data_IF_493819009677
#
_entry.id   IF_493819009677
#
_cell.length_a   1.000
_cell.length_b   1.000
_cell.length_c   1.000
_cell.angle_alpha   90.00
_cell.angle_beta   90.00
_cell.angle_gamma   90.00
#
_symmetry.space_group_name_H-M   'P 1'
#
loop_
_entity.id
_entity.type
_entity.pdbx_description
1 polymer ?
#
# COMPACT_ATOMS: atom_id res chain seq x y z
N UNK A 1 73.62 6.16 -23.18
CA UNK A 1 72.63 5.93 -23.42
C UNK A 1 72.30 5.70 -22.41
N UNK A 2 70.86 6.46 -22.15
CA UNK A 2 69.51 6.24 -20.80
C UNK A 2 68.59 5.76 -21.68
N UNK A 3 67.52 4.65 -21.28
CA UNK A 3 66.47 3.73 -21.92
C UNK A 3 65.50 4.52 -21.21
N UNK A 4 64.23 5.32 -21.91
CA UNK A 4 62.98 5.69 -21.48
C UNK A 4 62.04 4.64 -21.55
N UNK A 5 62.04 4.23 -20.49
CA UNK A 5 60.90 3.67 -20.19
C UNK A 5 59.59 4.46 -20.30
N UNK A 6 58.22 3.85 -20.84
CA UNK A 6 57.45 5.17 -21.02
C UNK A 6 56.17 4.08 -20.56
N UNK A 7 56.05 5.32 -19.06
CA UNK A 7 54.79 4.57 -18.33
C UNK A 7 53.87 4.60 -19.06
N UNK A 8 52.60 3.59 -19.17
CA UNK A 8 51.95 3.27 -19.33
C UNK A 8 50.45 3.71 -19.06
N UNK A 9 49.85 4.44 -19.73
CA UNK A 9 48.40 4.85 -19.11
C UNK A 9 47.49 4.04 -17.87
N UNK A 10 47.16 4.33 -16.65
CA UNK A 10 46.24 3.17 -16.00
C UNK A 10 45.26 3.02 -16.98
N UNK A 11 44.26 2.12 -17.09
CA UNK A 11 43.24 1.38 -17.76
C UNK A 11 42.57 1.88 -16.67
N UNK A 12 41.43 3.10 -17.08
CA UNK A 12 40.12 3.42 -16.07
C UNK A 12 39.48 2.39 -16.00
N UNK A 13 39.43 1.14 -15.20
CA UNK A 13 38.26 0.65 -14.48
C UNK A 13 36.89 1.61 -14.48
N UNK A 14 36.49 1.69 -15.92
CA UNK A 14 34.72 1.85 -16.30
C UNK A 14 34.22 0.79 -15.20
N UNK A 15 33.53 1.25 -13.78
CA UNK A 15 32.61 0.79 -13.45
C UNK A 15 31.12 1.24 -13.78
N UNK A 16 31.22 -0.02 -14.45
CA UNK A 16 29.57 0.01 -14.94
C UNK A 16 28.72 0.29 -14.01
N UNK A 17 27.77 1.27 -13.77
CA UNK A 17 26.99 0.92 -12.58
C UNK A 17 25.88 0.54 -12.90
N UNK A 18 25.24 -0.70 -12.35
CA UNK A 18 24.28 -1.58 -12.76
C UNK A 18 22.86 -0.39 -13.16
N UNK A 19 22.68 -0.35 -14.09
CA UNK A 19 21.67 0.31 -14.86
C UNK A 19 20.44 0.56 -13.78
N UNK A 20 20.24 1.64 -12.92
CA UNK A 20 19.23 1.72 -11.96
C UNK A 20 17.88 0.68 -11.99
N UNK A 21 17.44 0.61 -13.54
CA UNK A 21 16.19 -0.71 -14.13
C UNK A 21 16.46 -1.66 -13.32
N UNK A 22 17.68 -2.16 -13.36
CA UNK A 22 18.10 -3.53 -12.46
C UNK A 22 18.21 -3.77 -10.99
N UNK A 23 18.03 -2.70 -10.52
CA UNK A 23 18.25 -2.08 -8.96
C UNK A 23 16.38 -2.15 -8.31
N UNK A 24 15.30 -1.87 -9.58
CA UNK A 24 14.13 -1.49 -9.16
C UNK A 24 13.29 -2.76 -9.59
N UNK A 25 13.79 -3.74 -10.36
CA UNK A 25 13.21 -5.01 -11.02
C UNK A 25 13.47 -6.23 -9.99
N UNK A 26 15.04 -6.09 -9.40
CA UNK A 26 15.53 -7.07 -8.52
C UNK A 26 14.68 -6.66 -6.93
N UNK A 27 14.34 -5.63 -6.74
CA UNK A 27 13.87 -5.08 -5.38
C UNK A 27 12.49 -5.31 -5.59
N UNK A 28 12.01 -5.01 -6.56
CA UNK A 28 10.06 -5.06 -6.58
C UNK A 28 9.59 -6.38 -6.94
N UNK A 29 10.32 -7.79 -7.20
CA UNK A 29 10.43 -8.96 -7.69
C UNK A 29 10.83 -9.86 -6.64
N UNK A 30 12.26 -9.02 -5.76
CA UNK A 30 12.30 -9.72 -4.44
C UNK A 30 11.51 -9.37 -3.31
N UNK A 31 10.36 -8.47 -3.59
CA UNK A 31 9.45 -8.09 -2.70
C UNK A 31 7.96 -8.14 -2.81
N UNK A 32 7.82 -9.20 -4.23
CA UNK A 32 6.71 -9.96 -4.64
C UNK A 32 6.94 -11.23 -3.83
N UNK A 33 8.08 -12.00 -4.50
CA UNK A 33 8.57 -13.01 -3.76
C UNK A 33 8.97 -13.21 -2.11
N UNK A 34 8.62 -11.94 -1.49
CA UNK A 34 8.85 -11.47 -0.04
C UNK A 34 7.49 -11.06 0.37
N UNK A 35 6.89 -10.45 -0.12
CA UNK A 35 5.07 -10.08 0.53
C UNK A 35 4.80 -10.89 1.32
N UNK A 36 4.26 -12.56 0.86
CA UNK A 36 3.97 -13.69 1.75
C UNK A 36 4.31 -14.33 3.05
N UNK A 37 6.08 -13.32 3.54
CA UNK A 37 6.77 -13.55 4.32
C UNK A 37 6.45 -13.09 5.35
N UNK A 38 5.72 -13.31 6.20
CA UNK A 38 5.22 -12.78 7.61
C UNK A 38 6.08 -13.13 8.41
N UNK A 39 6.51 -11.82 8.75
CA UNK A 39 7.76 -12.16 9.76
C UNK A 39 6.89 -11.39 10.84
N UNK A 40 6.72 -12.44 12.14
CA UNK A 40 6.10 -11.81 13.22
C UNK A 40 7.57 -11.08 14.10
N UNK A 41 7.35 -9.85 14.06
CA UNK A 41 8.23 -8.95 14.49
C UNK A 41 8.16 -9.22 15.87
N UNK A 42 9.31 -9.65 17.03
CA UNK A 42 9.32 -8.94 18.70
C UNK A 42 8.63 -8.17 18.99
N UNK A 43 7.76 -7.27 18.36
CA UNK A 43 7.32 -5.81 18.71
C UNK A 43 5.63 -5.71 18.93
N UNK A 44 5.13 -6.45 18.79
CA UNK A 44 3.38 -7.12 18.98
C UNK A 44 2.69 -7.36 17.48
N UNK A 45 3.69 -6.63 16.40
CA UNK A 45 3.13 -6.72 14.83
C UNK A 45 3.58 -7.74 14.14
N UNK A 46 3.01 -8.05 13.08
CA UNK A 46 3.44 -8.66 11.64
C UNK A 46 3.29 -7.90 11.02
N UNK A 47 4.33 -7.90 9.89
CA UNK A 47 5.24 -6.96 8.99
C UNK A 47 4.25 -7.25 7.67
N UNK A 48 4.27 -6.08 6.94
CA UNK A 48 3.79 -6.50 5.71
C UNK A 48 4.93 -5.95 4.47
N UNK A 49 5.28 -7.50 4.12
CA UNK A 49 6.63 -7.52 2.92
C UNK A 49 7.80 -7.65 4.10
N UNK A 50 9.34 -7.55 3.29
CA UNK A 50 10.28 -7.69 4.20
C UNK A 50 10.55 -6.84 5.11
N UNK A 51 10.33 -5.27 4.50
CA UNK A 51 10.61 -4.24 4.87
C UNK A 51 9.55 -3.20 5.58
N UNK A 52 8.11 -3.54 6.01
CA UNK A 52 6.81 -4.04 6.50
C UNK A 52 6.58 -2.40 5.61
N UNK A 53 6.80 -2.12 4.44
CA UNK A 53 6.75 -0.93 3.59
C UNK A 53 6.08 -1.41 2.04
N UNK A 54 5.26 -2.82 2.08
CA UNK A 54 4.51 -2.96 0.90
C UNK A 54 3.40 -2.59 0.19
N UNK A 55 2.59 -1.93 1.05
CA UNK A 55 1.23 -1.36 1.06
C UNK A 55 2.02 0.48 0.22
N UNK A 56 3.17 0.68 1.01
CA UNK A 56 3.24 2.07 0.85
C UNK A 56 4.05 2.04 -0.66
N UNK A 57 4.50 0.59 -1.40
CA UNK A 57 5.38 1.00 -2.81
C UNK A 57 3.85 0.69 -3.69
N UNK A 58 2.60 -0.19 -3.39
CA UNK A 58 1.57 -0.67 -3.56
C UNK A 58 1.10 1.32 -4.04
N UNK A 59 1.12 2.08 -3.25
CA UNK A 59 0.45 3.64 -3.13
C UNK A 59 1.17 4.78 -3.77
N UNK A 60 3.22 4.56 -4.13
CA UNK A 60 3.66 4.85 -5.32
C UNK A 60 3.35 4.37 -6.65
N UNK A 61 2.98 2.93 -6.63
CA UNK A 61 2.66 2.32 -8.35
C UNK A 61 1.30 3.64 -8.76
N UNK A 62 0.37 3.57 -8.16
CA UNK A 62 -1.08 4.12 -7.94
C UNK A 62 -0.53 6.11 -8.16
N UNK A 63 0.10 6.18 -7.42
CA UNK A 63 0.84 7.88 -7.64
C UNK A 63 1.49 7.71 -9.21
N UNK A 64 2.13 7.40 -9.70
CA UNK A 64 3.25 7.25 -10.39
C UNK A 64 2.87 6.88 -11.95
N UNK A 65 1.95 5.77 -11.90
CA UNK A 65 1.45 5.20 -12.95
C UNK A 65 0.23 6.05 -13.85
N UNK A 66 -0.14 6.23 -14.53
CA UNK A 66 -1.25 6.84 -15.39
C UNK A 66 -2.37 5.98 -15.54
N UNK A 67 -1.96 4.85 -16.10
CA UNK A 67 -2.64 3.91 -17.01
C UNK A 67 -3.20 2.68 -15.44
N UNK A 68 -2.61 2.87 -14.68
CA UNK A 68 -2.74 2.00 -13.46
C UNK A 68 -3.62 2.93 -12.28
N UNK A 69 -3.34 4.32 -12.51
CA UNK A 69 -4.41 5.29 -11.50
C UNK A 69 -5.53 4.94 -12.10
N UNK A 70 -5.84 5.38 -13.65
CA UNK A 70 -7.17 5.45 -14.34
C UNK A 70 -8.02 4.52 -14.11
N UNK A 71 -7.49 3.10 -14.24
CA UNK A 71 -7.66 2.04 -14.10
C UNK A 71 -8.66 1.94 -12.81
N UNK A 72 -8.20 2.26 -11.75
CA UNK A 72 -8.01 2.10 -10.22
C UNK A 72 -9.62 2.89 -10.19
N UNK A 73 -9.24 4.17 -10.27
CA UNK A 73 -10.30 5.10 -10.33
C UNK A 73 -11.25 4.34 -10.77
N UNK A 74 -11.24 4.34 -12.50
CA UNK A 74 -12.88 3.57 -12.70
C UNK A 74 -13.48 2.43 -12.27
N UNK A 75 -12.18 1.70 -11.73
CA UNK A 75 -12.67 0.51 -10.91
C UNK A 75 -13.58 0.90 -9.19
N UNK A 76 -12.93 2.39 -8.55
CA UNK A 76 -13.94 2.76 -7.41
C UNK A 76 -15.00 3.14 -8.44
N UNK A 77 -15.25 3.82 -9.19
CA UNK A 77 -16.70 4.24 -9.84
C UNK A 77 -17.45 2.98 -10.31
N UNK A 78 -17.23 2.15 -10.77
CA UNK A 78 -18.07 1.10 -10.78
C UNK A 78 -18.17 0.53 -9.38
N UNK A 79 -17.42 0.29 -8.89
CA UNK A 79 -17.58 -0.41 -7.28
C UNK A 79 -19.39 0.19 -6.87
N UNK A 80 -18.98 2.01 -6.47
CA UNK A 80 -19.82 2.65 -5.99
C UNK A 80 -21.18 2.56 -6.66
N UNK A 81 -21.02 2.61 -8.01
CA UNK A 81 -22.49 3.09 -9.04
C UNK A 81 -22.80 4.18 -8.62
N UNK A 82 -24.15 4.30 -8.80
CA UNK A 82 -24.81 5.52 -8.19
C UNK A 82 -25.03 5.79 -7.10
N UNK A 83 -24.05 5.46 -6.14
CA UNK A 83 -24.01 5.36 -4.60
C UNK A 83 -25.46 4.94 -4.25
N UNK A 84 -25.45 5.01 -2.93
CA UNK A 84 -26.57 4.61 -1.25
C UNK A 84 -27.73 5.41 -2.21
N UNK A 85 -29.04 4.51 -2.07
CA UNK A 85 -29.87 5.00 -2.43
C UNK A 85 -30.86 5.12 -1.28
N UNK A 86 -30.55 6.42 -0.49
CA UNK A 86 -31.40 7.22 0.56
C UNK A 86 -32.95 7.73 -0.08
N UNK A 87 -33.30 7.39 -1.03
CA UNK A 87 -34.88 7.80 -1.08
C UNK A 87 -35.05 6.01 -0.64
N UNK A 88 -35.12 5.62 -1.58
CA UNK A 88 -35.62 3.40 -1.10
C UNK A 88 -34.98 3.44 0.37
N UNK A 89 -34.48 3.71 1.14
CA UNK A 89 -33.94 4.03 2.82
C UNK A 89 -35.31 4.64 3.17
N UNK A 90 -35.97 5.72 2.53
CA UNK A 90 -37.00 6.97 3.48
C UNK A 90 -36.37 7.49 4.29
N UNK A 91 -34.58 8.09 3.95
CA UNK A 91 -34.14 8.70 4.46
C UNK A 91 -33.24 9.53 4.16
N UNK A 92 -33.03 10.99 4.55
CA UNK A 92 -32.15 12.36 4.29
C UNK A 92 -30.24 12.00 4.33
N UNK A 93 -30.14 12.37 3.00
CA UNK A 93 -28.01 12.19 2.76
C UNK A 93 -28.00 12.72 4.42
N UNK A 94 -28.04 14.17 5.11
CA UNK A 94 -27.82 14.31 5.75
C UNK A 94 -28.21 14.06 7.07
N UNK A 95 -29.21 13.46 7.10
CA UNK A 95 -29.41 12.57 8.58
C UNK A 95 -28.86 11.48 8.97
N UNK A 96 -28.68 10.74 7.94
CA UNK A 96 -27.56 9.35 8.18
C UNK A 96 -26.09 9.71 7.55
N UNK A 97 -25.47 9.92 8.05
CA UNK A 97 -24.14 9.94 8.25
C UNK A 97 -23.69 8.85 8.75
N UNK A 98 -22.10 8.02 8.39
CA UNK A 98 -21.35 7.13 9.19
C UNK A 98 -20.28 7.79 9.86
N UNK A 99 -20.19 9.11 9.99
CA UNK A 99 -19.76 9.92 11.03
C UNK A 99 -20.24 11.45 10.57
N UNK A 100 -19.35 12.43 11.89
CA UNK A 100 -19.96 13.97 11.47
C UNK A 100 -19.47 14.50 9.83
N UNK A 101 -18.52 13.88 9.71
CA UNK A 101 -17.17 14.46 8.32
C UNK A 101 -18.05 14.30 6.78
N UNK A 102 -18.71 12.96 6.99
CA UNK A 102 -18.32 12.52 5.77
C UNK A 102 -19.70 11.58 5.28
N UNK A 103 -19.86 11.53 4.01
CA UNK A 103 -21.47 11.64 3.78
C UNK A 103 -20.86 9.48 3.50
N UNK A 104 -21.93 8.43 3.34
CA UNK A 104 -21.83 7.17 3.02
C UNK A 104 -20.99 7.06 1.49
N UNK A 105 -21.34 7.68 0.81
CA UNK A 105 -20.86 7.60 -0.80
C UNK A 105 -19.54 8.10 -0.63
N UNK A 106 -19.06 9.23 0.45
CA UNK A 106 -17.76 9.40 0.43
C UNK A 106 -16.69 8.29 1.19
N UNK A 107 -17.29 7.57 1.90
CA UNK A 107 -17.07 6.68 3.52
C UNK A 107 -16.59 5.38 2.13
N UNK A 108 -17.47 4.79 1.27
CA UNK A 108 -17.60 3.82 0.64
C UNK A 108 -16.92 3.80 -0.52
N UNK A 109 -16.24 5.29 -1.31
CA UNK A 109 -15.16 5.70 -1.91
C UNK A 109 -14.02 5.61 -1.15
N UNK A 110 -13.62 5.96 0.21
CA UNK A 110 -12.12 5.21 0.69
C UNK A 110 -11.73 4.01 0.62
N UNK A 111 -13.22 3.09 1.15
CA UNK A 111 -13.26 1.51 1.48
C UNK A 111 -12.93 0.68 -0.26
N UNK A 112 -13.88 1.59 -1.10
CA UNK A 112 -13.17 0.50 -2.64
C UNK A 112 -12.07 1.13 -3.03
N UNK A 113 -11.58 2.56 -2.55
CA UNK A 113 -10.02 2.37 -3.12
C UNK A 113 -9.42 1.63 -2.40
N UNK A 114 -9.28 1.63 -1.28
CA UNK A 114 -8.31 0.49 -0.78
C UNK A 114 -8.43 -0.72 -0.89
N UNK A 115 -9.31 -1.12 -1.11
CA UNK A 115 -10.10 -2.44 -1.21
C UNK A 115 -9.55 -2.89 -2.93
N UNK A 116 -9.48 -2.29 -3.98
CA UNK A 116 -8.82 -2.28 -5.28
C UNK A 116 -7.15 -2.15 -5.28
N UNK A 117 -6.60 -1.33 -4.42
CA UNK A 117 -5.19 -1.11 -4.40
C UNK A 117 -4.52 -2.26 -3.44
N UNK A 118 -5.03 -2.61 -2.19
CA UNK A 118 -4.62 -3.50 -1.40
C UNK A 118 -5.08 -4.91 -1.19
N UNK A 119 -6.21 -5.23 -2.12
CA UNK A 119 -7.08 -6.16 -1.51
C UNK A 119 -8.23 -6.14 0.06
N UNK A 120 -7.75 -5.06 0.89
CA UNK A 120 -8.45 -4.97 1.91
C UNK A 120 -8.82 -4.09 2.31
N UNK A 121 -9.42 -3.49 2.93
CA UNK A 121 -10.17 -2.26 3.86
C UNK A 121 -10.09 -2.14 5.15
N UNK A 122 -10.23 -0.84 5.71
CA UNK A 122 -10.24 -1.11 7.48
C UNK A 122 -11.21 0.33 7.55
N UNK A 123 -11.94 -0.13 8.61
CA UNK A 123 -12.13 1.42 9.87
C UNK A 123 -12.35 1.17 11.10
N UNK A 124 -12.50 1.90 11.58
CA UNK A 124 -12.46 1.94 12.96
C UNK A 124 -14.50 2.57 13.38
N UNK A 125 -14.70 1.63 14.21
CA UNK A 125 -15.91 1.71 14.70
C UNK A 125 -15.67 2.19 16.63
N UNK A 126 -16.49 3.56 16.41
CA UNK A 126 -16.79 3.75 18.14
C UNK A 126 -18.00 4.03 18.16
N UNK A 127 -18.61 3.33 19.27
CA UNK A 127 -19.76 3.41 20.21
C UNK A 127 -20.14 4.70 20.37
N UNK A 128 -21.14 5.60 20.49
CA UNK A 128 -21.58 6.83 20.28
C UNK A 128 -22.07 6.82 22.31
N UNK A 129 -21.95 7.75 22.84
CA UNK A 129 -22.03 8.30 24.06
C UNK A 129 -24.06 7.63 24.60
N UNK A 130 -24.61 7.77 23.71
CA UNK A 130 -26.00 7.18 23.78
C UNK A 130 -26.11 5.81 24.13
N UNK A 131 -24.80 4.47 23.12
CA UNK A 131 -24.74 3.55 24.01
C UNK A 131 -25.57 2.63 22.73
N UNK A 132 -26.57 3.23 21.47
CA UNK A 132 -27.35 2.71 21.16
C UNK A 132 -27.09 3.31 19.19
N UNK A 133 -25.99 4.28 19.31
CA UNK A 133 -25.44 4.34 17.89
C UNK A 133 -24.18 4.18 17.41
N UNK A 134 -23.42 3.86 16.25
CA UNK A 134 -21.92 3.86 16.31
C UNK A 134 -21.81 4.68 15.18
N UNK A 135 -20.77 5.31 15.28
CA UNK A 135 -19.76 5.85 14.41
C UNK A 135 -18.38 5.22 13.41
N UNK A 136 -18.81 5.70 12.44
CA UNK A 136 -17.44 4.29 11.24
C UNK A 136 -16.49 5.82 10.92
N UNK A 137 -15.29 5.24 10.96
CA UNK A 137 -14.25 6.35 10.18
C UNK A 137 -13.44 5.32 9.42
N UNK A 138 -13.20 5.73 8.28
CA UNK A 138 -11.89 5.38 7.32
C UNK A 138 -10.79 5.30 7.81
N UNK A 139 -10.31 4.03 7.41
CA UNK A 139 -8.86 3.84 8.55
C UNK A 139 -8.27 3.71 7.35
N UNK A 140 -7.15 3.95 6.70
CA UNK A 140 -6.32 3.34 6.02
C UNK A 140 -5.65 2.29 6.12
N UNK A 141 -5.83 1.53 4.92
CA UNK A 141 -5.61 -0.07 5.23
C UNK A 141 -3.78 -0.08 5.22
N UNK A 142 -3.26 0.53 4.66
CA UNK A 142 -1.54 1.03 4.73
C UNK A 142 -0.53 1.42 5.71
N UNK A 143 -1.96 1.99 6.97
CA UNK A 143 -1.57 2.16 8.26
C UNK A 143 -1.70 1.08 9.12
N UNK A 144 -2.35 -0.02 8.90
CA UNK A 144 -2.87 -0.82 9.50
C UNK A 144 -1.60 -2.42 9.52
N UNK A 145 -1.32 -3.02 11.20
CA UNK A 145 -0.95 -4.23 10.85
C UNK A 145 -1.66 -4.88 11.74
N UNK A 146 -2.14 -6.44 11.52
CA UNK A 146 -2.13 -6.99 12.80
C UNK A 146 -1.36 -7.79 13.75
N UNK A 147 -1.64 -8.12 14.49
CA UNK A 147 -1.01 -9.15 15.56
C UNK A 147 -0.68 -10.33 15.37
N UNK A 148 0.34 -10.87 15.70
CA UNK A 148 -0.04 -12.09 15.55
C UNK A 148 -0.97 -12.98 15.83
N UNK A 149 -1.40 -14.39 15.45
CA UNK A 149 -2.44 -15.02 15.95
C UNK A 149 -2.02 -15.49 17.41
N UNK A 150 -3.21 -15.99 17.65
CA UNK A 150 -3.33 -16.23 19.19
C UNK A 150 -3.04 -18.14 19.11
N UNK A 151 -3.01 -19.08 20.30
CA UNK A 151 -3.42 -20.20 20.08
C UNK A 151 -4.24 -20.84 19.87
N UNK A 152 -5.43 -20.31 19.54
CA UNK A 152 -6.67 -20.77 18.36
C UNK A 152 -6.99 -20.07 17.18
N UNK A 153 -5.72 -19.46 16.52
CA UNK A 153 -5.26 -19.12 15.18
C UNK A 153 -6.17 -17.77 14.98
N UNK A 154 -6.40 -17.07 15.87
CA UNK A 154 -7.22 -15.28 15.92
C UNK A 154 -6.01 -14.46 15.80
N UNK A 155 -6.88 -13.26 15.09
CA UNK A 155 -6.17 -12.11 15.02
C UNK A 155 -6.57 -11.19 16.14
N UNK A 156 -6.42 -10.43 17.18
CA UNK A 156 -7.47 -10.31 18.15
C UNK A 156 -7.15 -9.11 18.50
N UNK A 157 -5.86 -8.38 17.86
CA UNK A 157 -5.81 -6.70 17.69
C UNK A 157 -5.31 -6.19 16.52
N UNK A 158 -5.49 -5.35 16.10
CA UNK A 158 -4.79 -4.04 15.04
C UNK A 158 -3.79 -3.19 15.60
N UNK A 159 -2.47 -2.96 14.70
CA UNK A 159 -1.47 -1.99 15.51
C UNK A 159 -1.91 -1.05 14.62
N UNK A 160 -2.19 0.31 14.59
CA UNK A 160 -1.93 1.69 13.65
C UNK A 160 -0.98 2.31 13.93
N UNK A 161 0.09 2.99 13.12
CA UNK A 161 0.97 3.55 12.82
C UNK A 161 1.11 4.33 11.83
N UNK A 162 1.54 5.70 11.70
CA UNK A 162 1.25 6.94 10.73
C UNK A 162 2.61 6.46 9.86
N UNK A 163 3.70 6.17 10.44
CA UNK A 163 5.03 5.47 9.75
C UNK A 163 5.64 4.57 9.69
N UNK A 164 5.75 2.99 8.92
CA UNK A 164 5.78 2.23 9.84
C UNK A 164 7.43 1.85 9.18
N UNK A 165 7.79 3.07 8.95
CA UNK A 165 8.93 2.68 8.13
C UNK A 165 10.16 4.07 9.17
N UNK A 166 9.42 4.59 10.52
CA UNK A 166 9.98 5.35 11.28
C UNK A 166 9.08 5.13 12.83
N UNK A 167 8.96 3.97 12.73
CA UNK A 167 7.95 3.97 14.38
C UNK A 167 8.78 4.27 15.45
N UNK A 168 9.80 4.52 15.84
CA UNK A 168 10.63 5.39 16.81
C UNK A 168 10.24 6.77 16.88
N UNK A 169 9.55 7.39 16.03
CA UNK A 169 9.42 8.62 16.06
C UNK A 169 7.52 8.39 15.87
N UNK A 170 6.64 7.81 15.41
CA UNK A 170 5.51 7.30 15.41
C UNK A 170 5.36 5.98 16.18
N UNK A 171 5.29 6.28 17.20
CA UNK A 171 4.64 4.70 18.32
C UNK A 171 3.32 4.31 17.68
N UNK A 172 3.39 2.84 17.06
CA UNK A 172 2.55 2.48 17.09
C UNK A 172 1.51 1.89 18.31
N UNK A 173 -0.23 2.09 17.81
CA UNK A 173 -1.15 2.38 18.90
C UNK A 173 -1.84 0.96 18.85
N UNK A 174 -1.88 -0.04 19.66
CA UNK A 174 -2.84 -1.19 19.64
C UNK A 174 -4.21 -0.85 20.10
N UNK A 175 -5.06 -1.44 18.81
CA UNK A 175 -6.59 -1.31 19.09
C UNK A 175 -7.11 -2.52 18.57
N UNK A 176 -8.25 -2.86 19.56
CA UNK A 176 -8.30 -4.14 19.40
C UNK A 176 -9.56 -4.76 18.50
N UNK A 177 -9.76 -5.62 17.92
CA UNK A 177 -10.65 -5.99 16.72
C UNK A 177 -12.22 -5.89 17.10
N UNK A 178 -12.75 -5.58 16.36
CA UNK A 178 -14.20 -4.99 16.18
C UNK A 178 -14.64 -7.02 16.10
N UNK A 179 -16.09 -7.15 16.93
CA UNK A 179 -16.12 -8.69 16.78
C UNK A 179 -15.60 -9.78 17.59
N UNK A 180 -14.02 -9.74 18.17
CA UNK A 180 -14.11 -10.42 18.82
C UNK A 180 -13.76 -10.80 20.42
N UNK A 181 -14.35 -9.97 21.33
CA UNK A 181 -14.72 -9.96 22.07
C UNK A 181 -16.25 -9.83 22.42
N UNK A 182 -17.32 -10.83 22.90
CA UNK A 182 -18.77 -10.96 22.96
C UNK A 182 -18.97 -9.43 23.98
N UNK A 183 -19.29 -8.58 23.18
CA UNK A 183 -20.55 -7.68 23.59
C UNK A 183 -20.42 -6.89 24.81
N UNK A 184 -20.41 -7.06 25.78
CA UNK A 184 -20.88 -6.70 27.31
C UNK A 184 -19.07 -5.41 27.74
N UNK A 185 -18.57 -5.47 26.73
CA UNK A 185 -17.18 -4.73 26.66
C UNK A 185 -16.96 -3.50 25.89
N UNK A 186 -17.83 -3.35 24.74
CA UNK A 186 -17.94 -2.41 23.55
C UNK A 186 -17.74 -0.89 24.96
N UNK A 187 -16.84 -0.46 25.21
CA UNK A 187 -17.15 0.99 25.82
C UNK A 187 -17.07 2.06 25.31
N UNK A 188 -18.13 2.84 25.43
CA UNK A 188 -18.55 4.08 24.80
C UNK A 188 -17.10 4.63 24.46
N UNK A 189 -17.06 5.11 23.33
CA UNK A 189 -16.14 6.40 23.22
C UNK A 189 -14.45 5.32 22.98
N UNK A 190 -14.55 4.14 23.24
CA UNK A 190 -13.51 3.62 22.34
C UNK A 190 -13.81 3.09 21.35
N UNK A 191 -12.45 3.17 20.08
CA UNK A 191 -12.37 2.79 18.94
C UNK A 191 -11.93 1.04 18.93
N UNK A 192 -12.30 0.60 17.86
CA UNK A 192 -12.55 -0.65 17.88
C UNK A 192 -11.98 -1.21 15.98
N UNK A 193 -11.16 -1.59 15.56
CA UNK A 193 -11.06 -2.09 14.10
C UNK A 193 -11.86 -3.43 13.58
N UNK A 194 -12.24 -2.76 12.47
CA UNK A 194 -12.81 -3.67 11.61
C UNK A 194 -11.92 -3.59 10.21
N UNK A 195 -11.27 -4.57 10.23
CA UNK A 195 -10.56 -5.03 8.46
C UNK A 195 -11.22 -5.93 8.08
N UNK A 196 -11.89 -5.73 6.68
CA UNK A 196 -11.70 -7.03 5.81
C UNK A 196 -10.44 -6.99 4.97
N UNK A 197 -10.55 -8.66 4.60
CA UNK A 197 -9.37 -9.07 3.71
C UNK A 197 -10.22 -10.31 2.96
N UNK A 198 -9.41 -9.87 1.31
CA UNK A 198 -9.88 -10.91 0.81
C UNK A 198 -9.03 -12.30 0.55
N UNK A 199 -9.42 -13.54 0.83
CA UNK A 199 -8.46 -14.82 0.64
C UNK A 199 -7.82 -14.77 -0.35
N UNK A 200 -6.30 -14.86 -0.19
CA UNK A 200 -5.16 -14.82 -1.05
C UNK A 200 -4.48 -16.10 -0.99
N UNK A 201 -4.41 -17.19 -1.71
CA UNK A 201 -4.31 -18.67 -1.23
C UNK A 201 -1.89 -18.28 -1.12
N UNK A 202 -2.48 -18.84 -0.14
CA UNK A 202 -0.54 -19.11 0.44
C UNK A 202 -0.10 -17.87 1.32
N UNK A 203 -1.33 -17.36 1.70
CA UNK A 203 -1.07 -16.15 2.59
C UNK A 203 -2.04 -16.54 3.81
N UNK A 204 -1.52 -15.73 5.01
CA UNK A 204 -1.68 -15.96 6.18
C UNK A 204 -2.53 -14.99 7.18
N UNK A 205 -1.68 -13.53 6.57
CA UNK A 205 -2.29 -12.64 7.63
C UNK A 205 -2.55 -10.90 6.73
N UNK A 206 -2.13 -10.87 5.15
CA UNK A 206 -2.26 -10.24 4.54
C UNK A 206 -2.86 -10.66 3.07
N UNK A 207 -3.44 -9.84 2.66
CA UNK A 207 -3.97 -10.06 1.18
C UNK A 207 -3.14 -9.34 -0.30
N UNK A 208 -3.01 -9.67 -1.32
CA UNK A 208 -2.72 -9.16 -2.95
C UNK A 208 -3.15 -8.16 -3.21
N UNK A 209 -3.19 -7.33 -4.16
CA UNK A 209 -4.00 -6.35 -5.15
C UNK A 209 -5.04 -7.31 -5.90
N UNK A 210 -5.97 -6.75 -6.42
CA UNK A 210 -6.48 -7.52 -7.43
C UNK A 210 -5.88 -7.50 -9.01
N UNK A 211 -4.79 -6.29 -8.79
CA UNK A 211 -4.37 -6.07 -10.08
C UNK A 211 -3.16 -6.81 -9.90
N UNK A 212 -2.55 -7.95 -8.88
CA UNK A 212 -1.45 -8.59 -8.75
C UNK A 212 -0.67 -8.91 -10.40
N UNK A 213 -1.52 -9.21 -10.69
CA UNK A 213 -0.89 -10.58 -12.46
C UNK A 213 -0.54 -9.36 -13.41
N UNK A 214 -1.34 -7.89 -13.26
CA UNK A 214 -0.40 -6.73 -14.23
C UNK A 214 0.57 -5.97 -13.27
N UNK A 215 1.41 -6.27 -12.39
CA UNK A 215 2.23 -5.36 -11.59
C UNK A 215 3.53 -5.12 -12.72
N UNK A 216 3.80 -6.32 -13.56
CA UNK A 216 5.06 -5.98 -14.09
C UNK A 216 4.96 -5.06 -15.75
N UNK A 217 3.46 -5.03 -16.61
CA UNK A 217 2.73 -4.27 -16.94
C UNK A 217 2.52 -2.84 -16.50
N UNK A 218 2.38 -2.31 -15.23
CA UNK A 218 2.58 -1.62 -14.77
C UNK A 218 4.47 -0.61 -14.36
N UNK A 219 5.06 -1.15 -14.08
CA UNK A 219 6.40 -1.42 -13.90
C UNK A 219 7.44 -0.62 -15.27
N UNK A 220 6.43 -1.49 -16.47
CA UNK A 220 7.15 -1.49 -17.82
C UNK A 220 6.90 0.06 -18.05
N UNK A 221 5.58 0.37 -18.20
CA UNK A 221 5.04 1.65 -18.46
C UNK A 221 6.16 2.65 -17.44
N UNK A 222 6.24 2.68 -15.89
CA UNK A 222 7.20 3.59 -15.64
C UNK A 222 8.24 3.30 -16.08
N UNK A 223 8.99 2.52 -16.46
CA UNK A 223 10.39 2.79 -16.93
C UNK A 223 10.69 3.16 -18.16
N UNK A 224 9.38 3.15 -19.25
CA UNK A 224 9.12 3.83 -20.69
C UNK A 224 9.22 5.23 -20.29
N UNK A 225 8.01 5.72 -19.40
CA UNK A 225 7.75 6.91 -19.03
C UNK A 225 9.43 7.57 -18.36
N UNK A 226 9.84 6.79 -17.58
CA UNK A 226 11.60 7.51 -17.23
C UNK A 226 12.47 7.50 -18.13
N UNK A 227 12.64 6.32 -19.19
CA UNK A 227 13.52 6.55 -20.08
C UNK A 227 12.83 7.74 -21.22
N UNK A 228 12.14 7.74 -21.56
CA UNK A 228 11.28 9.04 -22.31
C UNK A 228 11.97 10.31 -21.59
N UNK A 229 11.32 10.77 -20.45
CA UNK A 229 11.64 11.78 -19.79
C UNK A 229 13.50 11.65 -19.74
N UNK A 230 14.14 10.96 -19.61
CA UNK A 230 15.45 11.24 -19.84
C UNK A 230 15.99 11.54 -21.25
N UNK A 231 15.65 10.90 -22.44
CA UNK A 231 15.60 10.88 -23.49
C UNK A 231 15.68 12.72 -24.11
N UNK A 232 14.44 13.31 -23.53
CA UNK A 232 14.17 14.65 -23.79
C UNK A 232 14.92 15.62 -22.99
N UNK A 233 14.94 15.33 -21.58
CA UNK A 233 15.99 15.93 -20.98
C UNK A 233 17.41 16.33 -21.29
N UNK A 234 17.78 15.18 -22.46
CA UNK A 234 19.02 14.92 -22.72
C UNK A 234 18.71 15.27 -23.74
N UNK A 235 18.00 16.09 -24.59
CA UNK A 235 17.62 16.88 -25.77
C UNK A 235 18.10 15.32 -27.42
N UNK A 236 17.98 14.19 -26.81
CA UNK A 236 18.01 13.39 -27.91
C UNK A 236 19.46 12.99 -27.92
N UNK A 237 20.70 13.40 -27.64
CA UNK A 237 21.51 13.02 -28.14
C UNK A 237 22.00 11.71 -27.56
N UNK A 238 22.07 11.25 -29.10
CA UNK A 238 23.34 10.21 -28.57
C UNK A 238 24.65 9.98 -28.09
N UNK A 239 24.47 9.22 -27.10
CA UNK A 239 25.36 9.26 -26.19
C UNK A 239 26.57 7.92 -26.53
N UNK A 240 26.93 8.10 -27.88
CA UNK A 240 27.84 7.23 -29.05
C UNK A 240 28.63 8.35 -29.95
N UNK A 241 29.96 8.24 -30.18
CA UNK A 241 30.70 8.24 -31.26
C UNK A 241 31.20 7.00 -32.24
N UNK A 242 30.85 6.91 -33.43
CA UNK A 242 31.11 6.14 -34.46
C UNK A 242 32.51 6.92 -34.97
N UNK A 243 33.81 6.01 -34.32
CA UNK A 243 34.85 6.58 -34.92
C UNK A 243 35.04 5.70 -35.99
N UNK A 244 34.41 5.57 -37.44
CA UNK A 244 35.16 5.04 -38.53
C UNK A 244 36.44 5.22 -39.01
N UNK A 245 37.21 3.97 -39.15
CA UNK A 245 38.66 3.61 -39.27
C UNK A 245 39.41 4.66 -40.86
#
# INVERSE_FOLDING_TARGET
MAEVKRRGRPKGTVKKEPLATYMLQSNFEKQLEGAPINRNSNRGWVNWGVRNDYPIKLSELYFNSIVHKSCTDFGVTAIIGDGVDYQAMNMNKTEVMPNQYQTWDEFLKCLALDYILYGSYAFQIIRNKDGRTFSYYHQPISSVRCSPRDEEGNITSYWLCQDWTATGKYPPIEIPRFGFQEDETINSGKPYLFVFETYTPDLDYYTTPKYIGGLKAIMTELELIRYDLRAVKNNFSANGFLVLP
#
